data_IF_069039680855
#
_entry.id   IF_069039680855
#
_cell.length_a   1.000
_cell.length_b   1.000
_cell.length_c   1.000
_cell.angle_alpha   90.00
_cell.angle_beta   90.00
_cell.angle_gamma   90.00
#
_symmetry.space_group_name_H-M   'P 1'
#
loop_
_entity.id
_entity.type
_entity.pdbx_description
1 polymer ?
#
# COMPACT_ATOMS: atom_id res chain seq x y z
N UNK A 1 19.23 2.02 -1.32
CA UNK A 1 20.08 0.90 -1.82
C UNK A 1 21.73 1.45 -1.08
N UNK A 2 22.37 2.23 -1.69
CA UNK A 2 23.97 2.73 -1.77
C UNK A 2 24.10 2.39 -0.55
N UNK A 3 23.74 3.75 0.07
CA UNK A 3 23.95 4.13 1.88
C UNK A 3 23.19 3.19 2.55
N UNK A 4 22.93 2.20 2.39
CA UNK A 4 22.16 0.79 3.64
C UNK A 4 23.44 0.06 3.53
N UNK A 5 24.05 -0.41 2.07
CA UNK A 5 24.84 -1.16 1.88
C UNK A 5 25.59 -0.61 2.00
N UNK A 6 26.35 0.68 2.32
CA UNK A 6 27.85 1.53 2.38
C UNK A 6 27.83 1.25 3.88
N UNK A 7 26.77 1.40 4.79
CA UNK A 7 26.57 1.80 6.11
C UNK A 7 27.23 0.23 6.90
N UNK A 8 26.34 -0.83 6.35
CA UNK A 8 26.38 -1.84 6.47
C UNK A 8 27.58 -2.85 6.30
N UNK A 9 28.22 -2.64 5.57
CA UNK A 9 29.18 -3.41 4.76
C UNK A 9 30.46 -2.98 4.63
N UNK A 10 31.01 -1.34 4.66
CA UNK A 10 32.06 -0.46 4.86
C UNK A 10 32.34 -0.64 6.61
N UNK A 11 33.80 -1.07 6.70
CA UNK A 11 33.85 -1.41 7.87
C UNK A 11 35.23 -0.23 8.22
N UNK A 12 36.06 0.34 7.35
CA UNK A 12 36.78 1.31 7.17
C UNK A 12 37.16 2.22 6.13
N UNK A 13 37.80 3.35 6.14
CA UNK A 13 37.84 3.98 5.35
C UNK A 13 39.40 4.35 5.06
N UNK A 14 40.11 3.52 5.53
CA UNK A 14 42.16 3.66 5.49
C UNK A 14 42.71 3.66 4.29
N UNK A 15 41.84 3.13 3.41
CA UNK A 15 42.37 2.69 2.00
C UNK A 15 41.36 3.07 1.04
N UNK A 16 41.74 3.29 -0.40
CA UNK A 16 40.61 3.73 -1.07
C UNK A 16 40.18 2.31 -1.70
N UNK A 17 40.94 1.44 -1.95
CA UNK A 17 40.63 0.14 -2.14
C UNK A 17 39.55 -0.47 -1.24
N UNK A 18 38.58 -1.42 -1.27
CA UNK A 18 37.94 -2.32 -0.75
C UNK A 18 38.55 -3.58 -0.49
N UNK A 19 38.29 -3.65 0.74
CA UNK A 19 38.60 -5.35 1.23
C UNK A 19 37.89 -6.57 0.30
N UNK A 20 38.30 -7.87 -0.02
CA UNK A 20 37.47 -8.67 -0.56
C UNK A 20 36.01 -8.83 0.21
N UNK A 21 36.40 -8.45 1.53
CA UNK A 21 35.08 -9.21 2.21
C UNK A 21 33.70 -8.19 2.26
N UNK A 22 34.52 -6.67 1.98
CA UNK A 22 33.28 -5.98 2.09
C UNK A 22 32.95 -5.33 0.19
N UNK A 23 33.72 -6.36 -0.40
CA UNK A 23 33.16 -6.40 -2.34
C UNK A 23 31.98 -7.36 -1.78
N UNK A 24 32.12 -8.65 -1.03
CA UNK A 24 31.49 -9.61 -0.95
C UNK A 24 30.16 -8.96 -0.16
N UNK A 25 30.50 -8.50 0.53
CA UNK A 25 28.83 -8.19 1.69
C UNK A 25 28.62 -6.97 0.83
N UNK A 26 28.98 -5.72 -0.11
CA UNK A 26 28.22 -4.79 -1.09
C UNK A 26 27.38 -5.68 -1.90
N UNK A 27 27.66 -6.43 -2.91
CA UNK A 27 27.29 -7.39 -3.55
C UNK A 27 25.79 -8.45 -2.99
N UNK A 28 26.48 -8.94 -1.82
CA UNK A 28 25.36 -9.62 -1.64
C UNK A 28 24.27 -8.55 -1.12
N UNK A 29 24.69 -7.68 -0.40
CA UNK A 29 23.71 -6.55 0.05
C UNK A 29 22.65 -5.83 -1.00
N UNK A 30 23.45 -5.92 -2.71
CA UNK A 30 22.34 -5.27 -3.43
C UNK A 30 21.27 -6.42 -3.59
N UNK A 31 22.06 -7.44 -4.02
CA UNK A 31 21.10 -8.80 -4.50
C UNK A 31 19.84 -9.14 -3.62
N UNK A 32 20.14 -8.63 -2.04
CA UNK A 32 19.43 -9.33 -1.17
C UNK A 32 18.09 -7.96 -1.09
N UNK A 33 18.78 -6.78 -1.20
CA UNK A 33 17.82 -5.27 -1.35
C UNK A 33 17.18 -5.34 -2.60
N UNK A 34 17.14 -6.00 -3.83
CA UNK A 34 16.33 -5.71 -4.89
C UNK A 34 15.57 -7.09 -4.62
N UNK A 35 15.88 -8.47 -4.26
CA UNK A 35 14.86 -9.97 -3.76
C UNK A 35 14.08 -8.77 -2.33
N UNK A 36 14.19 -8.12 -1.57
CA UNK A 36 13.35 -7.84 -0.69
C UNK A 36 12.08 -7.06 -1.03
N UNK A 37 13.00 -5.53 -2.03
CA UNK A 37 11.67 -4.61 -2.49
C UNK A 37 10.62 -5.52 -3.91
N UNK A 38 11.46 -6.69 -4.26
CA UNK A 38 10.23 -6.84 -5.19
C UNK A 38 9.22 -7.93 -3.95
N UNK A 39 9.94 -8.31 -2.84
CA UNK A 39 8.95 -9.15 -2.18
C UNK A 39 7.97 -8.42 -1.18
N UNK A 40 8.62 -7.11 -1.19
CA UNK A 40 7.52 -6.03 -0.38
C UNK A 40 6.45 -5.48 -1.09
N UNK A 41 6.75 -5.23 -3.11
CA UNK A 41 6.15 -5.07 -4.03
C UNK A 41 4.91 -6.16 -3.48
N UNK A 42 4.97 -7.88 -3.68
CA UNK A 42 4.73 -8.35 -3.56
C UNK A 42 2.68 -8.65 -3.01
N UNK A 43 3.66 -8.40 -1.66
CA UNK A 43 3.10 -8.36 -0.20
C UNK A 43 2.42 -7.12 -0.35
N UNK A 44 2.23 -5.94 -0.76
CA UNK A 44 1.62 -4.55 -0.66
C UNK A 44 0.92 -4.99 -1.69
N UNK A 45 0.51 -5.54 -2.70
CA UNK A 45 -0.39 -5.15 -3.71
C UNK A 45 -1.50 -6.23 -3.55
N UNK A 46 -0.86 -7.72 -2.73
CA UNK A 46 -1.84 -8.50 -1.50
C UNK A 46 -2.63 -7.69 -1.13
N UNK A 47 -1.90 -7.04 0.00
CA UNK A 47 -2.60 -6.52 0.77
C UNK A 47 -3.64 -5.21 0.63
N UNK A 48 -3.14 -4.49 -0.76
CA UNK A 48 -4.04 -3.24 -1.28
C UNK A 48 -5.36 -4.24 -1.55
N UNK A 49 -5.17 -5.34 -2.79
CA UNK A 49 -6.84 -6.37 -2.81
C UNK A 49 -7.68 -6.63 -2.18
N UNK A 50 -6.89 -7.19 -0.90
CA UNK A 50 -7.54 -7.44 0.23
C UNK A 50 -8.19 -5.95 0.90
N UNK A 51 -7.95 -4.68 0.86
CA UNK A 51 -8.77 -3.40 1.30
C UNK A 51 -9.45 -3.06 0.57
N UNK A 52 -9.04 -3.02 -0.70
CA UNK A 52 -9.87 -2.80 -1.81
C UNK A 52 -11.41 -3.63 -1.99
N UNK A 53 -10.93 -4.89 -2.16
CA UNK A 53 -12.48 -5.78 -2.03
C UNK A 53 -13.22 -5.27 -0.42
N UNK A 54 -12.62 -5.23 0.72
CA UNK A 54 -13.73 -5.10 1.37
C UNK A 54 -14.60 -3.79 1.35
N UNK A 55 -13.82 -2.96 0.89
CA UNK A 55 -13.51 -1.39 0.52
C UNK A 55 -15.42 -1.32 -0.45
N UNK A 56 -15.08 -2.39 -1.46
CA UNK A 56 -16.37 -2.46 -2.21
C UNK A 56 -17.29 -2.53 -1.81
N UNK A 57 -17.30 -3.84 -1.15
CA UNK A 57 -18.35 -4.62 -0.33
C UNK A 57 -19.15 -3.64 1.13
N UNK A 58 -18.34 -2.99 1.46
CA UNK A 58 -18.96 -1.70 2.00
C UNK A 58 -19.54 -0.57 1.48
N UNK A 59 -19.01 -0.22 0.13
CA UNK A 59 -19.75 0.26 -0.52
C UNK A 59 -20.97 -0.38 -1.09
N UNK A 60 -20.87 -0.66 -1.75
CA UNK A 60 -22.23 -1.86 -1.90
C UNK A 60 -23.64 -1.91 -0.91
N UNK A 61 -22.64 -2.55 0.22
CA UNK A 61 -24.01 -2.73 1.45
C UNK A 61 -24.13 -1.24 1.51
N UNK A 62 -23.87 -0.08 1.77
CA UNK A 62 -24.25 1.24 2.37
C UNK A 62 -25.14 2.32 1.56
N UNK A 63 -24.72 1.25 -0.68
CA UNK A 63 -26.01 1.25 -1.45
C UNK A 63 -27.08 0.69 -1.09
N UNK A 64 -27.53 -0.19 -1.09
CA UNK A 64 -28.36 -0.79 -0.73
C UNK A 64 -28.70 -0.73 0.56
N UNK A 65 -28.11 -0.08 1.51
CA UNK A 65 -29.26 0.37 3.00
C UNK A 65 -29.83 1.64 2.27
N UNK A 66 -29.19 2.28 1.71
CA UNK A 66 -29.26 3.83 1.36
C UNK A 66 -30.71 3.19 0.13
N UNK A 67 -30.92 2.57 -0.66
CA UNK A 67 -31.77 2.22 -1.63
C UNK A 67 -32.93 1.83 -0.86
N UNK A 68 -32.84 1.52 0.51
CA UNK A 68 -33.91 0.95 1.11
C UNK A 68 -34.83 1.81 2.11
N UNK A 69 -34.13 3.18 2.02
CA UNK A 69 -34.67 4.81 2.85
C UNK A 69 -35.52 5.18 1.72
N UNK A 70 -36.24 5.16 0.79
CA UNK A 70 -37.32 5.66 -0.13
C UNK A 70 -38.30 5.10 0.18
N UNK A 71 -38.75 6.30 1.43
CA UNK A 71 -40.39 6.02 2.16
C UNK A 71 -41.14 6.63 0.89
N UNK A 72 -42.04 6.39 0.79
CA UNK A 72 -43.12 6.82 -0.22
C UNK A 72 -44.44 7.62 0.19
N UNK A 73 -43.70 8.75 0.45
CA UNK A 73 -44.92 9.66 0.76
C UNK A 73 -46.26 9.93 -0.39
N UNK A 74 -47.07 9.59 -0.48
CA UNK A 74 -47.98 9.88 -1.24
C UNK A 74 -49.19 10.78 -0.17
N UNK A 75 -49.33 12.00 -0.50
CA UNK A 75 -50.83 12.97 -0.32
C UNK A 75 -51.31 13.27 1.26
N UNK A 76 -52.00 14.53 1.42
CA UNK A 76 -52.57 15.62 0.74
C UNK A 76 -52.10 16.77 1.95
N UNK A 77 -52.64 18.12 1.45
CA UNK A 77 -53.49 18.92 2.03
C UNK A 77 -53.15 20.44 1.14
N UNK A 78 -54.06 20.48 0.20
CA UNK A 78 -54.76 22.17 0.33
C UNK A 78 -54.16 23.54 0.41
N UNK A 79 -54.14 24.29 -0.30
CA UNK A 79 -54.45 25.49 -0.41
C UNK A 79 -55.20 25.90 -1.42
N UNK A 80 -56.48 26.34 -1.22
CA UNK A 80 -57.12 26.95 -2.46
C UNK A 80 -56.32 28.53 -2.55
N UNK A 81 -57.36 29.18 -3.54
CA UNK A 81 -57.95 30.40 -3.42
C UNK A 81 -56.34 31.23 -3.73
N UNK A 82 -56.35 32.08 -5.23
CA UNK A 82 -56.90 33.19 -6.10
C UNK A 82 -57.21 33.58 -6.99
#
# INVERSE_FOLDING_TARGET
>A
MTERCFYKCIEHTNSRQLSPSEIECADKCAVKFIRYNNKLMMNFVRRQNDIVSRRVKEAEQQMLENKGQEIPNQQEVTVSSS
#
